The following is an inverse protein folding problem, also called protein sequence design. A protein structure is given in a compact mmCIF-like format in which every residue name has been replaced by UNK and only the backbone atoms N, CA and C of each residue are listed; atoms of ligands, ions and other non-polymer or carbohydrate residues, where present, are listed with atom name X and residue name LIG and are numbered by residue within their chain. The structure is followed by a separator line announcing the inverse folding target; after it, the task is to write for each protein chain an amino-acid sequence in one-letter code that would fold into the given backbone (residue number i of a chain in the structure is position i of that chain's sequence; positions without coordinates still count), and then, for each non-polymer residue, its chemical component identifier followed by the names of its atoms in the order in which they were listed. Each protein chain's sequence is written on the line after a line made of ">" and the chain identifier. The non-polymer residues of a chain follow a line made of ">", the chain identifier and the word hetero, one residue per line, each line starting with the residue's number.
data_IF_353100638095
#
_entry.id   IF_353100638095
#
_cell.length_a   1.000
_cell.length_b   1.000
_cell.length_c   1.000
_cell.angle_alpha   90.00
_cell.angle_beta   90.00
_cell.angle_gamma   90.00
#
_symmetry.space_group_name_H-M   'P 1'
#
loop_
_entity.id
_entity.type
_entity.pdbx_description
1 polymer ?
#
# COMPACT_ATOMS: atom_id res chain seq x y z
N UNK A 1 4.38 16.87 12.02
CA UNK A 1 3.14 15.76 11.04
C UNK A 1 2.40 17.30 10.93
N UNK A 2 1.86 17.81 11.87
CA UNK A 2 0.73 18.94 12.01
C UNK A 2 1.22 20.19 11.11
N UNK A 3 2.43 20.63 11.49
CA UNK A 3 2.90 22.02 10.98
C UNK A 3 3.19 21.25 9.39
N UNK A 4 3.64 20.54 9.16
CA UNK A 4 4.28 20.21 7.38
C UNK A 4 2.71 20.40 6.71
N UNK A 5 1.53 19.37 7.12
CA UNK A 5 0.38 19.46 6.75
C UNK A 5 -0.51 21.24 6.45
N UNK A 6 -0.27 22.09 7.67
CA UNK A 6 -0.47 23.32 7.47
C UNK A 6 0.55 24.21 6.12
N UNK A 7 1.44 23.90 6.12
CA UNK A 7 2.85 24.21 5.63
C UNK A 7 1.73 23.99 3.65
N UNK A 8 2.16 22.51 3.43
CA UNK A 8 1.70 22.06 2.65
C UNK A 8 -0.29 22.55 1.65
N UNK A 9 -0.94 23.04 2.54
CA UNK A 9 -1.71 23.98 2.85
C UNK A 9 -2.61 24.56 1.27
N UNK A 10 -1.88 25.34 1.49
CA UNK A 10 -1.87 26.54 -0.03
C UNK A 10 -1.68 25.36 -1.41
N UNK A 11 -0.79 24.95 -1.71
CA UNK A 11 -0.36 23.83 -2.50
C UNK A 11 -1.66 23.10 -2.68
N UNK A 12 -1.95 21.99 -1.92
CA UNK A 12 -3.55 21.16 -1.96
C UNK A 12 -4.53 22.04 -2.70
N UNK A 13 -5.13 23.50 -2.43
CA UNK A 13 -5.85 23.99 -2.79
C UNK A 13 -5.70 24.61 -3.80
N UNK A 14 -4.36 24.69 -4.78
CA UNK A 14 -4.20 25.18 -5.73
C UNK A 14 -4.40 23.57 -6.64
N UNK A 15 -4.38 22.49 -6.04
CA UNK A 15 -3.85 21.53 -7.02
C UNK A 15 -5.38 20.69 -7.04
N UNK A 16 -5.98 20.90 -5.95
CA UNK A 16 -7.52 20.08 -5.94
C UNK A 16 -8.89 20.13 -7.15
N UNK A 17 -8.49 21.52 -8.03
CA UNK A 17 -9.26 21.85 -9.45
C UNK A 17 -8.42 21.00 -10.57
N UNK A 18 -7.58 20.39 -10.21
CA UNK A 18 -6.84 19.47 -11.73
C UNK A 18 -6.83 18.11 -11.43
N UNK A 19 -6.84 18.02 -10.24
CA UNK A 19 -7.31 15.93 -9.84
C UNK A 19 -8.06 15.75 -8.39
N UNK A 20 -8.85 14.56 -8.32
CA UNK A 20 -9.38 14.12 -7.04
C UNK A 20 -8.13 13.46 -6.35
N UNK A 21 -7.43 13.94 -5.24
CA UNK A 21 -6.20 13.70 -4.74
C UNK A 21 -6.55 13.60 -3.23
N UNK A 22 -5.42 12.66 -2.73
CA UNK A 22 -5.41 12.07 -1.07
C UNK A 22 -4.24 12.71 -0.94
N UNK A 23 -3.68 12.52 0.73
CA UNK A 23 -2.27 12.81 0.90
C UNK A 23 -1.98 11.97 1.75
N UNK A 24 -0.97 11.66 2.34
CA UNK A 24 -1.07 10.75 3.42
C UNK A 24 0.74 11.63 3.57
N UNK A 25 0.91 12.15 4.89
CA UNK A 25 2.31 12.88 5.02
C UNK A 25 3.20 13.71 3.51
N UNK A 26 3.75 13.00 3.11
CA UNK A 26 4.29 13.57 2.09
C UNK A 26 4.46 12.81 0.67
N UNK A 27 3.63 11.42 1.52
CA UNK A 27 2.90 10.96 -0.35
C UNK A 27 1.44 11.56 -0.66
N UNK A 28 1.92 11.81 -2.17
CA UNK A 28 0.53 12.52 -2.58
C UNK A 28 0.29 11.16 -3.80
N UNK A 29 -1.14 11.49 -3.96
CA UNK A 29 -1.42 10.46 -4.32
C UNK A 29 -3.01 11.31 -5.59
N UNK A 30 -2.86 11.21 -7.13
CA UNK A 30 -3.79 11.66 -7.67
C UNK A 30 -4.79 10.61 -8.40
N UNK A 31 -5.55 10.75 -8.63
CA UNK A 31 -6.83 9.79 -9.75
C UNK A 31 -7.93 11.14 -10.39
N UNK A 32 -7.31 10.56 -11.83
CA UNK A 32 -8.04 11.10 -13.18
C UNK A 32 -7.53 11.10 -14.16
N UNK A 33 -7.99 11.76 -15.36
CA UNK A 33 -7.40 11.55 -16.84
C UNK A 33 -6.11 11.79 -16.93
N UNK A 34 -5.40 11.27 -17.67
CA UNK A 34 -3.64 11.28 -17.90
C UNK A 34 -3.36 12.80 -18.32
N UNK A 35 -4.21 13.32 -18.86
CA UNK A 35 -3.63 15.04 -19.04
C UNK A 35 -4.19 15.61 -17.67
N UNK A 36 -5.31 15.69 -17.36
CA UNK A 36 -5.45 16.61 -15.54
C UNK A 36 -4.18 15.56 -14.65
N UNK A 37 -4.09 14.47 -14.46
CA UNK A 37 -2.90 14.16 -13.86
C UNK A 37 -1.41 14.74 -14.16
N UNK A 38 -1.42 14.78 -15.22
CA UNK A 38 -0.58 15.43 -16.17
C UNK A 38 0.06 17.43 -15.22
N UNK A 39 -0.96 17.73 -15.43
CA UNK A 39 -1.35 19.10 -15.20
C UNK A 39 -1.01 19.07 -13.40
N UNK A 40 -1.31 17.78 -12.96
CA UNK A 40 -1.28 18.28 -11.44
C UNK A 40 -0.27 17.43 -11.07
N UNK A 41 0.80 17.11 -11.61
CA UNK A 41 1.87 16.27 -11.81
C UNK A 41 2.98 17.75 -11.73
N UNK A 42 3.09 18.35 -13.25
CA UNK A 42 3.11 19.82 -13.18
C UNK A 42 3.31 20.71 -12.43
N UNK A 43 2.17 21.12 -11.63
CA UNK A 43 2.08 21.88 -10.56
C UNK A 43 2.80 21.85 -9.14
N UNK A 44 2.70 20.57 -9.25
CA UNK A 44 3.88 19.69 -7.95
C UNK A 44 5.25 19.65 -8.10
N UNK A 45 5.70 19.65 -8.90
CA UNK A 45 7.21 19.88 -9.48
C UNK A 45 7.03 21.28 -9.43
N UNK A 46 6.59 21.97 -10.04
CA UNK A 46 6.67 23.70 -10.18
C UNK A 46 7.20 24.37 -9.05
N UNK A 47 5.85 23.95 -8.17
CA UNK A 47 5.70 24.89 -6.84
C UNK A 47 5.75 24.41 -5.74
N UNK A 48 5.71 22.88 -5.54
CA UNK A 48 5.97 22.52 -4.60
C UNK A 48 7.35 22.51 -3.61
N UNK A 49 8.22 22.95 -4.36
CA UNK A 49 9.38 23.36 -3.53
C UNK A 49 9.07 25.04 -2.96
N UNK A 50 8.48 25.83 -3.35
CA UNK A 50 7.96 26.67 -2.31
C UNK A 50 7.46 26.61 -1.36
N UNK A 51 6.70 25.29 -1.06
CA UNK A 51 6.29 24.86 0.56
C UNK A 51 6.69 23.81 0.93
N UNK A 52 7.81 23.58 0.37
CA UNK A 52 9.11 22.24 0.92
C UNK A 52 8.46 20.89 0.70
N UNK A 53 7.88 20.74 -0.24
CA UNK A 53 7.19 19.72 -1.29
C UNK A 53 8.15 19.46 -2.46
N UNK A 54 8.88 18.47 -1.97
CA UNK A 54 10.06 18.00 -3.20
C UNK A 54 9.54 16.48 -4.58
N UNK A 55 8.62 16.45 -5.10
CA UNK A 55 8.57 15.65 -5.66
C UNK A 55 9.62 14.22 -6.13
N UNK A 56 9.91 13.46 -5.86
CA UNK A 56 10.98 12.05 -6.74
C UNK A 56 10.39 11.70 -8.64
N UNK A 57 10.37 12.25 -9.38
CA UNK A 57 10.06 11.20 -11.02
C UNK A 57 10.05 10.24 -10.59
N UNK A 58 11.30 9.83 -10.31
CA UNK A 58 11.54 8.39 -10.49
C UNK A 58 11.03 7.67 -9.68
N UNK A 59 10.73 7.49 -7.99
CA UNK A 59 9.59 7.13 -7.43
C UNK A 59 8.11 7.45 -7.55
N UNK A 60 7.75 8.59 -8.89
CA UNK A 60 6.64 8.14 -8.89
C UNK A 60 5.99 7.65 -9.58
N UNK A 61 4.70 6.74 -9.46
CA UNK A 61 4.24 5.37 -10.14
C UNK A 61 2.37 5.88 -10.69
N UNK A 62 2.29 5.69 -12.22
CA UNK A 62 1.13 6.09 -12.74
C UNK A 62 0.87 4.37 -12.98
N UNK A 63 -0.25 4.42 -12.53
CA UNK A 63 -0.99 2.84 -12.77
C UNK A 63 -2.11 3.50 -13.28
N UNK A 64 -2.28 2.66 -14.40
CA UNK A 64 -3.32 3.06 -15.82
C UNK A 64 -4.52 1.43 -16.11
N UNK A 65 -5.56 1.66 -16.14
CA UNK A 65 -6.60 0.86 -16.44
C UNK A 65 -6.76 1.39 -18.06
N UNK A 66 -6.37 0.35 -19.13
CA UNK A 66 -7.08 0.60 -20.48
C UNK A 66 -5.64 1.41 -21.29
N UNK A 67 -5.85 1.86 -22.47
CA UNK A 67 -5.29 2.29 -23.63
C UNK A 67 -3.90 2.77 -23.22
N UNK A 68 -2.71 2.31 -22.98
CA UNK A 68 -1.31 2.63 -22.68
C UNK A 68 -1.10 4.17 -23.50
N UNK A 69 -1.03 4.13 -24.76
CA UNK A 69 -0.41 5.13 -25.34
C UNK A 69 -1.07 6.51 -24.89
N UNK A 70 -1.98 7.09 -24.60
CA UNK A 70 -2.65 8.44 -24.66
C UNK A 70 -1.88 8.98 -23.06
N UNK A 71 -1.36 7.41 -22.10
CA UNK A 71 -0.79 8.42 -20.85
C UNK A 71 0.67 8.12 -21.31
N UNK A 72 1.32 7.37 -22.10
CA UNK A 72 2.84 7.34 -22.16
C UNK A 72 2.90 9.06 -23.12
N UNK A 73 2.42 9.35 -23.99
CA UNK A 73 2.04 10.92 -24.73
C UNK A 73 1.92 11.64 -23.49
N UNK A 74 1.14 11.94 -22.70
CA UNK A 74 0.71 12.73 -21.45
C UNK A 74 1.52 12.99 -20.92
N UNK A 75 2.49 11.60 -20.33
CA UNK A 75 3.60 12.04 -19.38
C UNK A 75 5.34 11.70 -20.34
N UNK A 76 5.24 11.80 -21.63
CA UNK A 76 6.85 12.00 -22.44
C UNK A 76 7.30 13.24 -21.69
N UNK A 77 8.84 12.67 -21.93
CA UNK A 77 9.79 13.22 -21.32
C UNK A 77 9.57 13.75 -19.74
N UNK A 78 8.88 12.36 -18.57
CA UNK A 78 9.26 12.63 -16.97
C UNK A 78 9.79 11.59 -17.18
N UNK A 79 10.26 11.25 -15.87
CA UNK A 79 10.79 10.05 -15.13
C UNK A 79 9.94 8.88 -14.82
N UNK A 80 8.33 9.56 -14.70
CA UNK A 80 7.37 8.69 -13.86
C UNK A 80 7.37 7.68 -14.40
N UNK A 81 7.49 6.44 -13.63
CA UNK A 81 6.95 4.92 -14.39
C UNK A 81 5.73 4.52 -14.34
N UNK A 82 5.29 3.94 -15.41
CA UNK A 82 4.22 3.57 -16.22
C UNK A 82 4.13 2.35 -15.93
N UNK A 83 2.73 1.50 -15.45
CA UNK A 83 2.53 0.46 -15.30
C UNK A 83 1.25 0.14 -15.54
N UNK A 84 1.06 -0.97 -16.10
CA UNK A 84 -0.63 -1.57 -16.19
C UNK A 84 -0.78 -2.79 -15.23
N UNK A 85 0.32 -3.25 -14.29
CA UNK A 85 0.03 -4.38 -13.67
C UNK A 85 -0.20 -3.48 -12.23
N UNK A 86 0.37 -2.72 -11.36
CA UNK A 86 0.18 -2.39 -10.00
C UNK A 86 1.45 -1.83 -9.88
N UNK A 87 1.19 -1.33 -8.63
CA UNK A 87 2.14 -0.78 -7.76
C UNK A 87 1.69 -1.53 -6.34
N UNK A 88 3.04 -1.11 -5.13
CA UNK A 88 2.42 -1.25 -3.75
C UNK A 88 2.51 0.61 -3.46
N UNK A 89 1.53 0.70 -2.49
CA UNK A 89 1.33 2.09 -1.90
C UNK A 89 0.64 1.98 -0.73
N UNK A 90 1.45 2.57 0.47
CA UNK A 90 1.07 2.94 1.67
C UNK A 90 1.03 1.52 2.34
N UNK A 91 1.77 0.27 1.87
CA UNK A 91 1.61 -0.91 2.59
C UNK A 91 0.52 -1.48 1.95
N UNK A 92 -0.47 -1.54 1.11
CA UNK A 92 -0.94 -1.84 0.21
C UNK A 92 -0.75 -1.97 -1.46
N UNK A 93 -1.77 -2.73 -1.95
CA UNK A 93 -1.40 -2.58 -3.16
C UNK A 93 -2.56 -1.88 -4.25
N UNK A 94 -2.18 -1.18 -5.31
CA UNK A 94 -3.38 -1.02 -6.27
C UNK A 94 -2.77 -1.51 -7.24
N UNK A 95 -3.79 -1.98 -8.55
CA UNK A 95 -3.72 -2.84 -9.78
C UNK A 95 -4.73 -4.29 -9.86
N UNK A 96 -3.83 -4.81 -11.02
CA UNK A 96 -5.24 -5.61 -11.72
C UNK A 96 -5.22 -6.49 -10.39
N UNK A 97 -6.40 -7.92 -10.23
CA UNK A 97 -7.03 -8.29 -9.70
C UNK A 97 -5.87 -9.68 -9.13
N UNK A 98 -4.73 -10.42 -10.70
CA UNK A 98 -4.77 -11.03 -10.47
C UNK A 98 -2.46 -10.36 -9.69
N UNK A 99 -2.27 -9.30 -9.76
CA UNK A 99 -1.69 -8.77 -9.09
C UNK A 99 -1.64 -8.25 -7.40
N UNK A 100 -2.63 -8.55 -7.48
CA UNK A 100 -3.81 -7.92 -5.73
C UNK A 100 -3.50 -9.60 -5.36
N UNK A 101 -4.18 -10.62 -5.63
CA UNK A 101 -4.07 -11.64 -5.71
C UNK A 101 -2.63 -12.15 -5.45
N UNK A 102 -1.32 -12.41 -5.89
CA UNK A 102 0.20 -12.38 -5.89
C UNK A 102 0.53 -11.73 -5.25
N UNK A 103 0.19 -10.36 -4.54
CA UNK A 103 0.52 -10.04 -3.28
C UNK A 103 0.15 -10.85 -2.25
N UNK A 104 -1.31 -10.74 -2.40
CA UNK A 104 -2.33 -11.54 -0.61
C UNK A 104 -1.22 -13.13 -0.73
N UNK A 105 -1.20 -13.41 -1.81
CA UNK A 105 -0.43 -15.10 -1.46
C UNK A 105 1.35 -14.95 -0.98
N UNK A 106 2.11 -13.63 -1.42
CA UNK A 106 3.07 -13.59 -1.19
C UNK A 106 3.08 -13.44 0.36
N UNK A 107 2.30 -12.59 1.11
CA UNK A 107 2.20 -12.19 2.34
C UNK A 107 1.56 -13.63 3.25
N UNK A 108 0.52 -13.94 2.94
CA UNK A 108 0.07 -15.07 3.56
C UNK A 108 0.91 -16.13 4.19
N UNK A 109 1.79 -16.86 3.09
CA UNK A 109 2.85 -17.27 2.98
C UNK A 109 4.02 -16.96 3.85
N UNK A 110 3.85 -15.81 3.82
CA UNK A 110 5.42 -15.34 4.70
C UNK A 110 4.51 -15.42 6.28
N UNK A 111 3.30 -15.40 6.68
CA UNK A 111 2.53 -15.55 8.03
C UNK A 111 2.42 -16.16 8.41
N UNK A 112 2.29 -17.36 7.48
CA UNK A 112 2.33 -19.03 7.65
C UNK A 112 3.94 -19.54 8.43
N UNK A 113 4.88 -19.18 7.76
CA UNK A 113 5.97 -19.24 8.16
C UNK A 113 6.36 -19.01 9.59
N UNK A 114 5.87 -17.52 9.86
CA UNK A 114 5.76 -16.76 11.04
C UNK A 114 4.92 -17.52 12.08
N UNK A 115 3.86 -17.81 12.01
CA UNK A 115 2.57 -18.76 12.88
C UNK A 115 3.73 -20.42 13.32
N UNK A 116 4.23 -20.65 12.10
CA UNK A 116 4.79 -21.97 12.38
C UNK A 116 6.03 -21.88 13.92
N UNK A 117 6.66 -20.92 13.76
CA UNK A 117 7.94 -20.46 14.06
C UNK A 117 7.40 -20.01 16.06
N UNK A 118 6.17 -19.33 15.71
CA UNK A 118 5.76 -18.99 17.11
C UNK A 118 5.39 -20.33 17.28
N UNK A 119 4.29 -21.06 17.03
CA UNK A 119 4.01 -22.33 17.46
C UNK A 119 4.97 -23.09 18.10
N UNK A 120 6.34 -23.05 17.43
CA UNK A 120 7.29 -24.17 17.88
C UNK A 120 7.79 -23.16 19.64
N UNK A 121 7.27 -21.89 19.69
CA UNK A 121 8.17 -20.95 20.54
C UNK A 121 7.03 -21.06 21.92
N UNK A 122 5.55 -21.58 21.30
CA UNK A 122 4.92 -21.35 22.61
C UNK A 122 4.54 -22.69 23.14
N UNK A 123 5.47 -23.69 22.99
CA UNK A 123 5.65 -24.95 23.73
C UNK A 123 6.56 -24.66 24.94
N UNK A 124 7.55 -23.81 24.68
CA UNK A 124 8.47 -23.50 26.34
C UNK A 124 7.57 -21.93 26.67
N UNK A 125 7.30 -21.03 25.97
CA UNK A 125 6.82 -19.96 26.35
C UNK A 125 5.24 -19.46 25.82
N UNK A 126 4.18 -20.14 26.59
CA UNK A 126 2.99 -19.57 25.68
C UNK A 126 2.36 -18.31 25.98
N UNK A 127 2.55 -17.83 26.94
CA UNK A 127 2.13 -15.98 26.84
C UNK A 127 2.86 -15.59 26.28
N UNK A 128 4.04 -15.42 25.79
CA UNK A 128 4.66 -14.10 24.87
C UNK A 128 4.49 -15.01 23.86
N UNK A 129 3.87 -15.98 23.31
CA UNK A 129 3.57 -16.43 22.13
C UNK A 129 2.43 -16.07 21.44
N UNK A 130 1.62 -15.71 22.62
CA UNK A 130 0.10 -15.42 22.37
C UNK A 130 -0.16 -13.70 22.20
N UNK A 131 1.06 -13.44 23.33
CA UNK A 131 1.01 -11.46 23.42
C UNK A 131 1.45 -11.18 21.81
N UNK A 132 2.64 -11.75 21.39
CA UNK A 132 3.02 -11.76 20.06
C UNK A 132 2.06 -12.15 18.76
N UNK A 133 1.20 -12.97 19.06
CA UNK A 133 0.17 -13.29 18.10
C UNK A 133 -0.66 -12.42 18.01
N UNK A 134 -1.26 -11.41 19.40
CA UNK A 134 -2.12 -10.82 19.38
C UNK A 134 -1.75 -9.29 19.40
N UNK A 135 -0.78 -8.88 19.51
CA UNK A 135 -0.45 -7.52 19.44
C UNK A 135 0.81 -6.89 17.68
N UNK A 136 1.14 -8.43 17.80
CA UNK A 136 1.79 -7.86 16.22
C UNK A 136 1.36 -8.54 15.17
N UNK A 137 0.99 -10.16 14.67
CA UNK A 137 0.67 -10.70 13.58
C UNK A 137 -0.61 -10.28 13.22
N UNK A 138 -1.26 -10.22 14.29
CA UNK A 138 -2.96 -10.12 14.01
C UNK A 138 -3.01 -8.99 13.27
N UNK A 139 -2.74 -7.46 13.69
CA UNK A 139 -2.41 -6.18 13.05
C UNK A 139 -2.55 -6.49 11.18
N UNK A 140 -1.42 -7.49 11.24
CA UNK A 140 -0.97 -7.34 9.77
C UNK A 140 -2.15 -7.57 8.78
N UNK A 141 -2.81 -8.70 8.75
CA UNK A 141 -3.88 -9.44 8.09
C UNK A 141 -5.15 -8.59 8.34
N UNK A 142 -5.24 -8.15 9.52
CA UNK A 142 -5.97 -6.80 9.80
C UNK A 142 -6.22 -5.72 8.87
N UNK A 143 -5.40 -4.96 8.28
CA UNK A 143 -4.78 -4.20 7.57
C UNK A 143 -4.62 -4.40 6.05
N UNK A 144 -4.41 -6.17 6.00
CA UNK A 144 -4.64 -6.08 4.17
C UNK A 144 -6.16 -6.18 4.10
N UNK A 145 -6.86 -7.34 4.85
CA UNK A 145 -8.42 -7.14 4.67
C UNK A 145 -9.38 -5.93 4.57
N UNK A 146 -8.51 -4.61 5.28
CA UNK A 146 -9.23 -3.27 4.93
C UNK A 146 -8.56 -2.79 3.56
N UNK A 147 -7.36 -3.34 3.70
CA UNK A 147 -7.11 -2.04 2.41
C UNK A 147 -7.35 -3.09 1.05
N UNK A 148 -7.32 -4.03 0.97
CA UNK A 148 -7.75 -4.97 -0.46
C UNK A 148 -9.04 -5.51 0.12
N UNK A 149 -10.27 -5.08 -1.08
CA UNK A 149 -11.37 -5.99 -1.10
C UNK A 149 -10.98 -7.13 -1.48
N UNK A 150 -11.97 -8.05 -0.89
CA UNK A 150 -12.11 -9.46 -0.80
C UNK A 150 -10.52 -10.32 -0.53
N UNK A 151 -9.82 -9.89 0.04
CA UNK A 151 -8.65 -10.60 0.54
C UNK A 151 -9.03 -11.63 1.51
N UNK A 152 -10.04 -11.34 2.80
CA UNK A 152 -10.03 -12.55 3.54
C UNK A 152 -10.41 -13.91 2.88
N UNK A 153 -10.93 -14.25 1.72
CA UNK A 153 -10.97 -15.93 1.03
C UNK A 153 -9.23 -16.29 0.89
N UNK A 154 -8.17 -15.25 0.80
CA UNK A 154 -7.66 -16.00 0.49
C UNK A 154 -6.26 -16.59 1.92
N UNK A 155 -6.91 -15.88 3.25
CA UNK A 155 -6.42 -16.33 4.29
C UNK A 155 -6.94 -17.01 5.17
N UNK A 156 -7.88 -18.52 4.09
CA UNK A 156 -8.16 -19.85 4.92
C UNK A 156 -6.73 -20.83 5.16
N UNK A 157 -5.61 -21.09 4.45
CA UNK A 157 -4.68 -21.17 4.96
C UNK A 157 -4.14 -21.08 5.94
N UNK A 158 -3.94 -19.71 6.27
CA UNK A 158 -3.33 -19.29 7.62
C UNK A 158 -4.10 -19.53 8.75
N UNK A 159 -5.76 -19.16 8.50
CA UNK A 159 -6.37 -19.73 9.39
C UNK A 159 -6.71 -20.58 9.99
N UNK A 160 -5.97 -21.72 9.00
CA UNK A 160 -5.32 -23.32 8.98
C UNK A 160 -4.66 -23.75 10.04
N UNK A 161 -3.62 -23.25 9.40
CA UNK A 161 -2.35 -23.11 10.45
C UNK A 161 -2.26 -22.67 11.87
N UNK A 162 -3.15 -21.69 12.24
CA UNK A 162 -3.73 -20.79 13.33
C UNK A 162 -4.38 -21.91 14.24
N UNK A 163 -5.59 -22.48 13.64
CA UNK A 163 -6.44 -23.53 14.55
C UNK A 163 -5.44 -25.21 14.36
N UNK A 164 -4.65 -25.22 13.56
CA UNK A 164 -4.51 -27.01 13.61
C UNK A 164 -3.11 -26.88 14.32
N UNK A 165 -1.99 -25.76 14.33
CA UNK A 165 -1.04 -25.64 14.45
C UNK A 165 -0.45 -24.95 15.89
N UNK A 166 -0.68 -23.80 15.35
CA UNK A 166 -0.60 -22.13 16.63
C UNK A 166 -1.50 -22.44 18.09
N UNK A 167 -2.40 -22.97 18.00
CA UNK A 167 -3.87 -22.78 19.00
C UNK A 167 -3.45 -24.23 20.00
N UNK A 168 -3.18 -25.20 19.65
CA UNK A 168 -2.90 -26.67 19.86
C UNK A 168 -1.64 -26.50 20.90
N UNK A 169 -0.52 -25.50 20.57
CA UNK A 169 0.75 -25.58 21.01
C UNK A 169 0.81 -24.78 22.52
N UNK A 170 -0.13 -24.33 23.26
CA UNK A 170 -0.59 -24.15 24.33
C UNK A 170 -1.13 -24.57 25.01
N UNK A 171 -1.70 -26.06 24.85
CA UNK A 171 -2.09 -27.14 25.64
C UNK A 171 -1.46 -28.15 26.04
N UNK A 172 -0.19 -28.23 25.63
CA UNK A 172 1.21 -29.17 26.15
C UNK A 172 2.26 -28.39 27.36
#
# INVERSE_FOLDING_TARGET
>A
MAMYAIALTPLLKNAKELARQVWFADDATGCDQATALRKWYDLLVNQGPNYGYFPQPEKCILIKEGREETVKEAFQGTAVKITSVGARHLGAVLGTAAFKEEYIQEKVSGWIKAMQVLAKFAKTQPHAAFATFTHCLQACWTFLCRTIPGAGIFLRPLEDCIRNEFLPSHQT
#
